data_IF_067214424623
#
_entry.id   IF_067214424623
#
_cell.length_a   1.000
_cell.length_b   1.000
_cell.length_c   1.000
_cell.angle_alpha   90.00
_cell.angle_beta   90.00
_cell.angle_gamma   90.00
#
_symmetry.space_group_name_H-M   'P 1'
#
loop_
_entity.id
_entity.type
_entity.pdbx_description
1 polymer ?
#
# COMPACT_ATOMS: atom_id res chain seq x y z
N UNK A 1 6.94 -13.41 11.40
CA UNK A 1 5.31 -13.38 12.45
C UNK A 1 4.49 -12.61 11.09
N UNK A 2 3.05 -13.56 11.33
CA UNK A 2 1.92 -13.29 10.15
C UNK A 2 1.03 -12.21 10.86
N UNK A 3 1.65 -11.03 9.90
CA UNK A 3 1.49 -9.38 10.61
C UNK A 3 -0.01 -9.18 10.14
N UNK A 4 -1.07 -9.74 9.45
CA UNK A 4 -2.36 -9.84 9.46
C UNK A 4 -3.12 -10.78 10.34
N UNK A 5 -4.74 -10.13 11.00
CA UNK A 5 -5.23 -11.03 12.00
C UNK A 5 -5.87 -12.54 10.98
N UNK A 6 -5.72 -13.71 11.73
CA UNK A 6 -6.28 -14.58 11.09
C UNK A 6 -7.67 -14.53 9.56
N UNK A 7 -8.44 -13.59 10.04
CA UNK A 7 -10.00 -13.47 9.31
C UNK A 7 -9.29 -12.69 7.83
N UNK A 8 -8.19 -12.02 7.88
CA UNK A 8 -7.68 -11.39 6.52
C UNK A 8 -7.07 -11.92 5.80
N UNK A 9 -6.25 -12.92 6.31
CA UNK A 9 -5.25 -13.95 5.94
C UNK A 9 -5.89 -13.82 4.29
N UNK A 10 -6.66 -14.60 4.14
CA UNK A 10 -7.21 -15.18 2.96
C UNK A 10 -7.50 -14.17 1.78
N UNK A 11 -8.10 -12.87 2.07
CA UNK A 11 -7.96 -11.64 1.59
C UNK A 11 -7.02 -10.97 0.88
N UNK A 12 -6.10 -10.92 2.00
CA UNK A 12 -4.57 -10.53 1.55
C UNK A 12 -4.10 -11.64 0.67
N UNK A 13 -3.89 -12.82 0.85
CA UNK A 13 -3.24 -13.74 -0.27
C UNK A 13 -4.06 -13.81 -1.05
N UNK A 14 -5.12 -13.05 -1.69
CA UNK A 14 -5.86 -12.86 -2.65
C UNK A 14 -5.16 -11.70 -3.71
N UNK A 15 -5.60 -10.31 -2.79
CA UNK A 15 -4.79 -9.60 -3.04
C UNK A 15 -4.02 -9.44 -3.59
N UNK A 16 -2.59 -9.99 -2.92
CA UNK A 16 -1.03 -10.40 -3.53
C UNK A 16 -1.06 -11.22 -4.96
N UNK A 17 -1.81 -12.25 -4.84
CA UNK A 17 -1.74 -13.26 -5.65
C UNK A 17 -2.36 -12.12 -6.79
N UNK A 18 -3.44 -11.53 -6.90
CA UNK A 18 -3.94 -10.32 -8.43
C UNK A 18 -3.04 -9.43 -8.48
N UNK A 19 -1.92 -8.92 -7.41
CA UNK A 19 -1.09 -8.12 -7.36
C UNK A 19 -0.31 -8.54 -8.32
N UNK A 20 0.64 -9.51 -8.36
CA UNK A 20 1.35 -9.93 -8.58
C UNK A 20 0.96 -10.66 -10.27
N UNK A 21 -0.12 -10.94 -10.32
CA UNK A 21 -0.66 -11.27 -11.62
C UNK A 21 -0.11 -10.22 -12.70
N UNK A 22 -0.30 -8.76 -12.16
CA UNK A 22 -0.45 -7.79 -13.01
C UNK A 22 -0.04 -6.11 -12.28
N UNK A 23 1.56 -6.54 -12.31
CA UNK A 23 1.78 -5.56 -11.00
C UNK A 23 1.75 -3.96 -11.53
N UNK A 24 1.70 -3.83 -13.07
CA UNK A 24 1.56 -2.20 -13.71
C UNK A 24 0.30 -2.01 -13.17
N UNK A 25 -0.79 -2.85 -12.52
CA UNK A 25 -2.09 -2.06 -12.24
C UNK A 25 -2.06 -2.35 -10.79
N UNK A 26 -1.47 -3.08 -10.08
CA UNK A 26 -0.55 -2.90 -8.49
C UNK A 26 -0.54 -1.51 -8.31
N UNK A 27 -1.35 -1.63 -6.63
CA UNK A 27 -0.93 0.11 -5.79
C UNK A 27 -0.64 -0.40 -4.41
N UNK A 28 0.18 -0.48 -4.17
CA UNK A 28 0.92 -0.07 -2.83
C UNK A 28 0.06 0.26 -2.03
N UNK A 29 -0.04 0.17 -0.64
CA UNK A 29 -0.65 0.92 0.21
C UNK A 29 -0.27 -0.08 1.87
N UNK A 30 0.08 0.71 2.65
CA UNK A 30 0.62 0.43 3.99
C UNK A 30 -0.86 -0.03 4.67
N UNK A 31 -1.28 -0.99 5.39
CA UNK A 31 -2.20 -1.46 6.28
C UNK A 31 -2.58 -2.62 5.71
N UNK A 32 -4.05 -2.79 6.38
CA UNK A 32 -4.79 -4.03 6.17
C UNK A 32 -6.08 -3.77 4.68
N UNK A 33 -6.35 -5.02 4.43
CA UNK A 33 -7.96 -4.65 3.76
C UNK A 33 -8.90 -3.79 4.75
N UNK A 34 -9.93 -2.79 4.02
CA UNK A 34 -10.43 -2.22 4.45
C UNK A 34 -9.98 -0.80 5.24
N UNK A 35 -8.95 -0.77 5.14
CA UNK A 35 -8.07 0.49 6.00
C UNK A 35 -8.62 2.22 5.45
N UNK A 36 -7.78 3.35 5.75
CA UNK A 36 -8.15 4.35 4.77
C UNK A 36 -7.54 4.72 3.52
N UNK A 37 -6.17 3.74 3.31
CA UNK A 37 -5.17 3.80 2.41
C UNK A 37 -5.87 3.07 1.33
N UNK A 38 -6.38 1.66 1.68
CA UNK A 38 -7.19 1.23 0.89
C UNK A 38 -8.17 1.19 0.27
N UNK A 39 -9.19 1.96 0.90
CA UNK A 39 -10.45 3.07 0.28
C UNK A 39 -9.64 4.02 -0.79
N UNK A 40 -8.68 4.99 -0.65
CA UNK A 40 -8.11 5.98 -1.30
C UNK A 40 -7.28 5.58 -2.33
N UNK A 41 -6.89 3.95 -2.71
CA UNK A 41 -6.46 3.32 -3.48
C UNK A 41 -7.72 3.37 -4.65
N UNK A 42 -8.63 2.28 -3.52
CA UNK A 42 -10.18 1.91 -4.61
C UNK A 42 -10.76 3.54 -5.54
N UNK A 43 -10.90 4.37 -4.43
CA UNK A 43 -11.52 5.73 -5.16
C UNK A 43 -10.27 6.77 -5.94
N UNK A 44 -9.46 6.36 -5.66
CA UNK A 44 -8.51 7.12 -6.56
C UNK A 44 -8.15 6.22 -8.16
N UNK A 45 -7.92 4.99 -8.02
CA UNK A 45 -7.75 3.82 -9.47
C UNK A 45 -8.79 2.48 -9.22
N UNK A 46 -10.22 2.66 -9.37
CA UNK A 46 -11.23 2.06 -9.60
C UNK A 46 -10.88 0.64 -10.41
N UNK A 47 -9.82 0.67 -10.98
CA UNK A 47 -9.43 -0.85 -11.62
C UNK A 47 -8.10 -1.50 -11.29
N UNK A 48 -7.54 -0.75 -10.14
CA UNK A 48 -6.36 -1.30 -9.42
C UNK A 48 -6.46 -2.71 -8.94
N UNK A 49 -5.29 -3.20 -8.37
CA UNK A 49 -5.46 -3.79 -7.84
C UNK A 49 -4.67 -4.24 -6.58
N UNK A 50 -5.06 -3.62 -5.32
CA UNK A 50 -4.67 -3.24 -4.33
C UNK A 50 -3.71 -3.76 -3.65
N UNK A 51 -2.61 -3.64 -3.51
CA UNK A 51 -1.38 -4.29 -2.57
C UNK A 51 -1.10 -4.12 -0.87
N UNK A 52 -1.70 -4.54 -0.16
CA UNK A 52 -1.59 -4.42 1.47
C UNK A 52 0.31 -4.92 1.88
N UNK A 53 0.57 -3.78 1.92
CA UNK A 53 1.77 -3.89 2.74
C UNK A 53 2.01 -3.22 4.21
N UNK A 54 3.17 -4.10 4.56
CA UNK A 54 3.28 -3.82 6.76
C UNK A 54 3.72 -2.43 6.80
N UNK A 55 4.41 -2.21 6.06
CA UNK A 55 5.04 -0.33 6.49
C UNK A 55 4.79 0.47 5.43
N UNK A 56 5.02 2.04 5.15
CA UNK A 56 5.52 2.50 4.25
C UNK A 56 6.30 2.14 3.25
N UNK A 57 7.62 1.89 3.80
CA UNK A 57 8.85 1.32 3.66
C UNK A 57 8.65 0.21 2.55
N UNK A 58 7.76 -0.80 3.04
CA UNK A 58 7.28 -1.83 1.82
C UNK A 58 6.66 -1.77 0.77
N UNK A 59 5.49 -0.12 1.19
CA UNK A 59 4.89 0.18 -0.08
C UNK A 59 5.72 0.77 -0.78
N UNK A 60 6.45 1.88 -0.47
CA UNK A 60 7.35 2.48 -1.53
C UNK A 60 8.37 1.16 -1.69
N UNK A 61 9.24 0.53 -1.66
CA UNK A 61 9.96 -0.57 -2.19
C UNK A 61 9.00 -1.70 -3.43
N UNK A 62 7.80 -1.59 -2.98
CA UNK A 62 7.00 -2.47 -4.03
C UNK A 62 7.00 -1.80 -5.02
N UNK A 63 7.29 -0.36 -5.13
CA UNK A 63 7.17 0.31 -6.51
C UNK A 63 8.49 0.16 -7.23
N UNK A 64 9.77 0.77 -6.58
CA UNK A 64 11.01 0.66 -6.43
C UNK A 64 11.27 -1.04 -7.55
N UNK A 65 10.64 -2.14 -6.66
CA UNK A 65 10.99 -3.37 -7.03
C UNK A 65 10.38 -3.94 -8.26
N UNK A 66 9.44 -2.59 -8.67
CA UNK A 66 8.42 -3.43 -9.81
C UNK A 66 7.07 -4.16 -9.41
N UNK A 67 7.10 -4.65 -7.99
CA UNK A 67 5.80 -5.67 -7.86
C UNK A 67 5.04 -4.77 -7.58
N UNK A 68 4.77 -3.28 -7.72
CA UNK A 68 3.18 -2.32 -7.59
C UNK A 68 3.59 -1.28 -8.48
N UNK A 69 2.69 -0.86 -9.92
CA UNK A 69 2.84 0.16 -11.08
C UNK A 69 3.18 1.48 -9.29
N UNK A 70 1.79 1.64 -8.91
CA UNK A 70 1.90 2.92 -7.85
C UNK A 70 1.75 2.67 -6.33
N UNK A 71 1.92 3.53 -5.58
CA UNK A 71 1.78 3.71 -3.88
C UNK A 71 0.52 4.71 -3.78
N UNK A 72 -0.06 4.59 -2.46
CA UNK A 72 -1.22 4.94 -1.89
C UNK A 72 -0.41 5.26 -0.80
N UNK A 73 0.28 7.26 -0.43
CA UNK A 73 0.96 7.07 1.13
C UNK A 73 0.02 8.29 1.07
N UNK A 74 0.13 8.32 2.76
CA UNK A 74 -1.11 9.36 3.53
C UNK A 74 0.36 10.26 3.63
N UNK A 75 -0.21 11.47 3.69
CA UNK A 75 1.05 12.97 3.80
C UNK A 75 0.78 13.39 5.33
N UNK A 76 -0.53 13.82 4.97
CA UNK A 76 -1.05 14.73 6.43
C UNK A 76 -2.78 14.23 6.92
N UNK A 77 -3.06 14.11 8.03
CA UNK A 77 -3.81 13.57 9.36
C UNK A 77 -4.74 14.65 9.74
N UNK A 78 -5.40 15.31 9.58
CA UNK A 78 -6.60 16.55 10.09
C UNK A 78 -6.38 16.55 11.78
N UNK A 79 -6.00 15.20 12.37
CA UNK A 79 -6.38 14.91 13.65
C UNK A 79 -4.97 14.50 14.08
N UNK A 80 -3.87 14.04 13.48
CA UNK A 80 -2.62 13.67 13.94
C UNK A 80 -1.60 14.31 13.36
N UNK A 81 -1.86 15.28 12.65
CA UNK A 81 -0.86 16.52 12.04
C UNK A 81 0.28 15.73 10.28
N UNK A 82 0.93 15.70 10.00
CA UNK A 82 1.55 14.98 9.48
C UNK A 82 2.48 13.90 9.76
N UNK A 83 2.19 12.60 8.85
CA UNK A 83 3.08 11.66 8.93
C UNK A 83 4.23 11.45 8.70
N UNK A 84 4.54 11.05 9.98
CA UNK A 84 6.35 12.13 10.46
C UNK A 84 7.30 10.98 9.61
N UNK A 85 6.91 9.76 9.17
CA UNK A 85 7.29 8.62 8.57
C UNK A 85 7.69 9.04 7.35
N UNK A 86 6.87 9.51 6.48
CA UNK A 86 6.76 9.93 4.96
C UNK A 86 7.76 11.11 4.94
N UNK A 87 7.76 12.03 5.87
CA UNK A 87 8.46 13.21 5.35
C UNK A 87 10.51 13.17 4.76
N UNK A 88 10.59 11.77 5.78
CA UNK A 88 11.83 11.48 5.47
C UNK A 88 11.92 10.39 4.26
N UNK A 89 10.93 9.52 4.19
CA UNK A 89 11.05 8.49 3.42
C UNK A 89 11.12 8.85 1.96
N UNK A 90 10.12 9.69 1.52
CA UNK A 90 10.14 10.06 -0.16
C UNK A 90 11.19 11.08 -0.35
N UNK A 91 11.67 11.63 -0.23
CA UNK A 91 13.21 12.08 -0.25
C UNK A 91 14.34 10.85 -0.49
N UNK A 92 14.36 9.88 0.15
CA UNK A 92 14.87 9.11 0.14
C UNK A 92 14.76 7.63 -0.94
N UNK A 93 13.52 8.00 -1.80
CA UNK A 93 12.70 6.89 -1.91
C UNK A 93 13.37 6.38 -3.72
N UNK A 94 14.00 7.10 -4.06
CA UNK A 94 14.36 7.67 -5.65
C UNK A 94 13.45 7.22 -6.66
N UNK A 95 11.64 7.13 -5.84
CA UNK A 95 10.75 7.69 -7.14
C UNK A 95 10.88 8.96 -7.38
#
# INVERSE_FOLDING_TARGET
>A
MRSFPAPALALVDRMRAAAAADSARAIAFQGSPGANSHRAATEARPDALPLPCFSFEDALDAVKDGRAGEAIIPIENSQHGRVADIHFLLPESGL
#
